data_IF_452292981593
#
_entry.id   IF_452292981593
#
_cell.length_a   1.000
_cell.length_b   1.000
_cell.length_c   1.000
_cell.angle_alpha   90.00
_cell.angle_beta   90.00
_cell.angle_gamma   90.00
#
_symmetry.space_group_name_H-M   'P 1'
#
loop_
_entity.id
_entity.type
_entity.pdbx_description
1 polymer ?
#
# COMPACT_ATOMS: atom_id res chain seq x y z
N UNK A 1 -10.58 -46.40 -0.93
CA UNK A 1 -11.29 -45.40 -1.02
C UNK A 1 -10.91 -44.48 -0.32
N UNK A 2 -9.97 -43.22 -0.65
CA UNK A 2 -9.06 -42.29 -0.59
C UNK A 2 -9.83 -41.46 0.76
N UNK A 3 -9.76 -41.28 2.10
CA UNK A 3 -9.92 -39.97 2.86
C UNK A 3 -9.58 -39.04 2.36
N UNK A 4 -10.09 -38.02 2.15
CA UNK A 4 -10.11 -36.55 1.53
C UNK A 4 -10.26 -35.82 2.66
N UNK A 5 -9.72 -34.61 3.28
CA UNK A 5 -10.33 -33.41 4.19
C UNK A 5 -10.06 -32.17 3.36
N UNK A 6 -10.78 -31.27 3.21
CA UNK A 6 -10.67 -29.97 3.08
C UNK A 6 -10.06 -28.98 4.15
N UNK A 7 -8.82 -28.81 4.11
CA UNK A 7 -8.15 -27.83 5.17
C UNK A 7 -8.67 -26.49 5.36
N UNK A 8 -8.46 -25.74 3.91
CA UNK A 8 -9.23 -24.45 3.75
C UNK A 8 -9.89 -24.01 2.67
N UNK A 9 -10.48 -23.55 2.62
CA UNK A 9 -11.28 -22.85 1.27
C UNK A 9 -10.99 -21.32 1.37
N UNK A 10 -11.89 -21.08 0.25
CA UNK A 10 -11.59 -19.30 0.02
C UNK A 10 -12.57 -19.41 -0.86
N UNK A 11 -13.58 -18.19 -0.64
CA UNK A 11 -14.19 -18.03 -1.74
C UNK A 11 -14.26 -16.99 -2.76
N UNK A 12 -13.72 -16.75 -3.91
CA UNK A 12 -13.67 -15.77 -4.98
C UNK A 12 -15.22 -15.22 -5.41
N UNK A 13 -15.82 -14.30 -5.01
CA UNK A 13 -17.12 -13.55 -5.29
C UNK A 13 -17.37 -13.52 -6.60
N UNK A 14 -15.74 -12.64 -7.09
CA UNK A 14 -16.72 -12.52 -8.59
C UNK A 14 -16.38 -13.44 -9.65
N UNK A 15 -15.86 -14.17 -9.67
CA UNK A 15 -15.86 -15.76 -10.74
C UNK A 15 -17.05 -16.92 -10.26
N UNK A 16 -17.39 -16.82 -8.89
CA UNK A 16 -18.08 -17.73 -8.32
C UNK A 16 -17.04 -19.14 -8.22
N UNK A 17 -16.09 -18.79 -7.48
CA UNK A 17 -15.10 -19.65 -7.57
C UNK A 17 -15.17 -20.12 -6.15
N UNK A 18 -14.91 -21.10 -5.24
CA UNK A 18 -14.12 -22.27 -4.67
C UNK A 18 -12.71 -22.60 -4.61
N UNK A 19 -11.82 -21.80 -4.41
CA UNK A 19 -10.57 -22.34 -4.11
C UNK A 19 -10.26 -23.56 -3.30
N UNK A 20 -9.92 -24.33 -2.69
CA UNK A 20 -9.76 -25.52 -1.53
C UNK A 20 -8.17 -25.90 -1.59
N UNK A 21 -8.03 -25.89 -0.21
CA UNK A 21 -6.91 -26.85 -0.22
C UNK A 21 -7.38 -27.94 0.80
N UNK A 22 -7.02 -29.28 -0.25
CA UNK A 22 -7.46 -30.32 0.06
C UNK A 22 -6.05 -31.84 0.50
N UNK A 23 -6.25 -32.05 1.61
CA UNK A 23 -5.76 -32.81 2.36
C UNK A 23 -6.05 -34.27 1.66
N UNK A 24 -5.34 -35.38 0.83
CA UNK A 24 -5.76 -36.73 0.75
C UNK A 24 -4.80 -37.71 1.31
N UNK A 25 -5.72 -38.66 2.03
CA UNK A 25 -5.11 -39.60 2.93
C UNK A 25 -5.04 -41.22 1.79
N UNK A 26 -3.49 -41.31 1.20
CA UNK A 26 -3.29 -42.36 0.42
C UNK A 26 -2.87 -43.46 1.55
N UNK A 27 -3.54 -44.68 1.70
CA UNK A 27 -3.29 -45.61 2.62
C UNK A 27 -2.00 -46.74 2.46
N UNK A 28 -1.15 -46.01 1.12
CA UNK A 28 -0.09 -47.05 0.20
C UNK A 28 0.61 -45.66 0.11
N UNK A 29 0.57 -44.19 0.34
CA UNK A 29 1.56 -43.00 0.22
C UNK A 29 1.61 -42.09 1.21
N UNK A 30 2.12 -41.65 1.97
CA UNK A 30 2.19 -40.42 2.36
C UNK A 30 0.64 -39.57 2.19
N UNK A 31 0.21 -39.04 3.16
CA UNK A 31 -0.78 -38.05 2.57
C UNK A 31 0.04 -36.74 1.76
N UNK A 32 -0.70 -36.37 0.85
CA UNK A 32 -0.17 -35.07 -0.16
C UNK A 32 -1.46 -34.34 -0.09
N UNK A 33 -1.11 -32.97 -0.45
CA UNK A 33 -1.97 -31.74 -0.89
C UNK A 33 -1.90 -31.18 -2.01
N UNK A 34 -3.30 -30.92 -2.07
CA UNK A 34 -3.97 -30.30 -3.65
C UNK A 34 -4.68 -28.92 -3.76
N UNK A 35 -3.93 -28.40 -4.46
CA UNK A 35 -4.64 -26.86 -4.91
C UNK A 35 -5.73 -26.91 -5.65
N UNK A 36 -7.35 -27.07 -5.48
CA UNK A 36 -8.48 -27.36 -5.87
C UNK A 36 -9.22 -26.09 -6.28
N UNK A 37 -9.30 -26.09 -7.68
CA UNK A 37 -10.94 -25.05 -7.95
C UNK A 37 -11.80 -25.85 -8.15
N UNK A 38 -13.01 -25.12 -7.82
CA UNK A 38 -14.12 -25.06 -7.94
C UNK A 38 -15.50 -24.13 -8.32
N UNK A 39 -15.79 -24.21 -9.68
CA UNK A 39 -17.14 -23.16 -10.21
C UNK A 39 -18.32 -23.84 -9.40
N UNK A 40 -18.86 -23.12 -9.04
CA UNK A 40 -20.43 -22.76 -8.40
C UNK A 40 -21.48 -23.00 -9.50
N UNK A 41 -20.86 -22.37 -10.41
CA UNK A 41 -22.05 -22.41 -11.95
C UNK A 41 -22.53 -23.45 -12.74
N UNK A 42 -20.46 -23.64 -13.32
CA UNK A 42 -20.88 -24.79 -14.35
C UNK A 42 -20.39 -26.15 -12.97
N UNK A 43 -20.91 -26.19 -12.27
CA UNK A 43 -20.33 -27.74 -11.40
C UNK A 43 -19.44 -28.65 -11.37
N UNK A 44 -17.84 -27.33 -12.02
CA UNK A 44 -16.67 -28.56 -12.47
C UNK A 44 -15.69 -27.88 -11.31
N UNK A 45 -15.06 -29.15 -11.04
CA UNK A 45 -13.98 -29.28 -10.07
C UNK A 45 -12.52 -29.77 -10.99
N UNK A 46 -11.37 -28.94 -11.20
CA UNK A 46 -10.55 -28.66 -11.37
C UNK A 46 -9.27 -28.99 -10.44
N UNK A 47 -8.10 -29.36 -10.91
CA UNK A 47 -7.14 -29.71 -9.31
C UNK A 47 -5.91 -28.73 -10.83
N UNK A 48 -5.81 -27.47 -9.72
CA UNK A 48 -4.70 -26.27 -10.12
C UNK A 48 -3.16 -26.89 -9.74
N UNK A 49 -2.72 -27.24 -9.17
CA UNK A 49 -1.63 -27.48 -8.12
C UNK A 49 -1.53 -28.74 -7.45
N UNK A 50 -0.61 -29.47 -7.45
CA UNK A 50 -0.35 -30.43 -6.57
C UNK A 50 0.90 -29.77 -5.57
N UNK A 51 1.04 -29.86 -4.13
CA UNK A 51 2.05 -29.68 -3.58
C UNK A 51 3.27 -30.54 -3.69
N UNK A 52 4.41 -30.12 -3.29
CA UNK A 52 5.60 -31.23 -3.53
C UNK A 52 5.55 -31.57 -1.89
N UNK A 53 6.00 -32.87 -1.79
CA UNK A 53 5.84 -33.61 -0.68
C UNK A 53 6.85 -32.73 0.32
N UNK A 54 7.85 -32.38 -0.44
CA UNK A 54 9.18 -32.09 0.86
C UNK A 54 9.68 -30.20 0.01
N UNK A 55 9.86 -29.87 0.55
CA UNK A 55 10.81 -28.69 1.11
C UNK A 55 11.95 -28.63 -0.40
N UNK A 56 11.69 -27.63 -0.86
CA UNK A 56 12.57 -27.23 -2.10
C UNK A 56 13.92 -27.22 -1.78
N UNK A 57 15.36 -27.17 -2.06
CA UNK A 57 16.49 -26.93 -1.31
C UNK A 57 16.90 -25.56 -2.25
N UNK A 58 16.68 -24.51 -1.46
CA UNK A 58 16.65 -23.18 -2.18
C UNK A 58 17.56 -22.69 -1.11
N UNK A 59 19.25 -23.15 -0.88
CA UNK A 59 20.29 -22.62 -0.33
C UNK A 59 21.02 -21.30 -0.78
N UNK A 60 20.61 -20.21 -0.07
CA UNK A 60 21.31 -19.18 -0.53
C UNK A 60 20.67 -18.44 -1.69
N UNK A 61 19.22 -18.88 -1.79
CA UNK A 61 18.55 -18.13 -2.95
C UNK A 61 17.16 -17.21 -2.12
N UNK A 62 17.40 -16.20 -2.73
CA UNK A 62 15.94 -15.08 -2.14
C UNK A 62 14.79 -16.17 -2.69
N UNK A 63 14.60 -16.33 -3.43
CA UNK A 63 13.46 -17.31 -4.19
C UNK A 63 13.80 -18.50 -5.09
N UNK A 64 12.66 -19.36 -5.35
CA UNK A 64 13.26 -20.70 -6.34
C UNK A 64 11.55 -20.63 -6.85
N UNK A 65 11.22 -20.47 -8.25
CA UNK A 65 10.03 -20.82 -9.09
C UNK A 65 10.37 -22.62 -9.61
N UNK A 66 9.28 -23.29 -9.05
CA UNK A 66 8.86 -24.64 -8.74
C UNK A 66 8.53 -25.23 -10.49
N UNK A 67 9.57 -25.89 -10.87
CA UNK A 67 9.45 -26.48 -12.23
C UNK A 67 9.48 -27.76 -12.20
N UNK A 68 9.60 -28.43 -11.45
CA UNK A 68 9.56 -29.62 -10.99
C UNK A 68 10.46 -30.75 -11.44
N UNK A 69 12.41 -29.84 -11.26
CA UNK A 69 13.71 -30.57 -11.49
C UNK A 69 13.99 -30.09 -10.43
N UNK A 70 13.80 -29.43 -9.23
CA UNK A 70 14.39 -29.13 -8.35
C UNK A 70 14.64 -30.03 -7.42
N UNK A 71 15.93 -29.93 -6.96
CA UNK A 71 16.37 -30.90 -5.86
C UNK A 71 15.59 -30.88 -4.47
N UNK A 72 15.14 -31.57 -4.00
CA UNK A 72 14.59 -31.39 -1.87
C UNK A 72 14.69 -31.88 -0.90
N UNK A 73 14.73 -31.53 -0.03
CA UNK A 73 15.09 -31.06 1.09
C UNK A 73 14.67 -32.51 1.91
N UNK A 74 14.61 -32.47 3.12
CA UNK A 74 13.87 -33.69 4.22
C UNK A 74 12.84 -33.74 4.56
N UNK A 75 12.48 -32.43 5.04
CA UNK A 75 11.62 -31.30 5.52
C UNK A 75 10.35 -31.06 4.73
N UNK A 76 9.25 -32.30 5.53
CA UNK A 76 8.04 -32.68 4.61
C UNK A 76 7.31 -30.75 4.33
N UNK A 77 6.61 -30.83 3.51
CA UNK A 77 5.88 -29.21 2.96
C UNK A 77 4.36 -29.70 3.54
N UNK A 78 3.89 -28.88 4.80
CA UNK A 78 2.59 -28.67 5.17
C UNK A 78 1.97 -27.92 4.93
N UNK A 79 0.99 -27.43 4.29
CA UNK A 79 0.22 -26.14 4.41
C UNK A 79 -0.42 -26.59 5.45
N UNK A 80 -1.38 -25.15 5.71
CA UNK A 80 -2.17 -24.87 6.52
C UNK A 80 -3.21 -23.89 6.41
N UNK A 81 -2.91 -23.05 5.26
CA UNK A 81 -4.01 -22.08 4.88
C UNK A 81 -3.50 -21.48 3.70
N UNK A 82 -4.61 -20.96 3.18
CA UNK A 82 -4.48 -20.13 1.77
C UNK A 82 -4.87 -18.73 1.57
N UNK A 83 -4.51 -17.75 0.63
CA UNK A 83 -5.50 -16.13 0.83
C UNK A 83 -5.41 -15.87 -0.73
N UNK A 84 -6.25 -15.65 -1.35
CA UNK A 84 -6.04 -15.22 -2.74
C UNK A 84 -6.85 -13.31 -2.64
N UNK A 85 -5.82 -12.83 -3.42
CA UNK A 85 -6.01 -11.54 -3.17
C UNK A 85 -7.00 -11.04 -4.96
N UNK A 86 -8.03 -10.59 -5.22
CA UNK A 86 -8.88 -10.83 -6.47
C UNK A 86 -8.30 -9.76 -7.37
N UNK A 87 -7.64 -8.73 -6.65
CA UNK A 87 -7.16 -7.29 -7.15
C UNK A 87 -5.73 -7.36 -8.30
N UNK A 88 -5.12 -8.39 -7.33
CA UNK A 88 -3.60 -8.42 -8.23
C UNK A 88 -3.55 -9.95 -8.39
N UNK A 89 -4.04 -10.99 -8.53
CA UNK A 89 -4.25 -12.20 -8.50
C UNK A 89 -3.52 -13.26 -8.61
N UNK A 90 -2.95 -12.54 -7.12
CA UNK A 90 -2.03 -13.42 -5.92
C UNK A 90 -2.94 -13.79 -5.24
N UNK A 91 -2.03 -15.35 -4.93
CA UNK A 91 -2.37 -16.69 -4.50
C UNK A 91 -1.03 -16.76 -3.35
N UNK A 92 -1.74 -16.72 -1.67
CA UNK A 92 -0.65 -16.93 -1.23
C UNK A 92 -1.32 -18.23 -0.68
N UNK A 93 -0.18 -19.01 -0.35
CA UNK A 93 -0.18 -20.91 0.09
C UNK A 93 0.98 -20.57 1.18
N UNK A 94 0.56 -20.76 2.74
CA UNK A 94 1.22 -20.85 3.93
C UNK A 94 0.95 -22.44 4.51
N UNK A 95 2.34 -22.80 5.55
CA UNK A 95 2.36 -23.31 5.92
C UNK A 95 3.37 -23.50 7.03
N UNK A 96 4.16 -24.41 6.98
CA UNK A 96 6.14 -24.37 7.23
C UNK A 96 6.81 -24.34 6.23
N UNK A 97 6.10 -23.35 5.17
CA UNK A 97 6.80 -22.88 3.85
C UNK A 97 6.01 -21.28 3.67
N UNK A 98 6.28 -20.74 2.44
CA UNK A 98 5.12 -19.76 1.77
C UNK A 98 5.77 -19.96 0.43
N UNK A 99 5.17 -19.83 -0.20
CA UNK A 99 4.44 -19.93 -1.68
C UNK A 99 3.46 -18.95 -2.27
N UNK A 100 3.55 -18.74 -3.38
CA UNK A 100 2.97 -17.13 -4.19
C UNK A 100 2.66 -17.66 -5.44
N UNK A 101 1.60 -17.24 -6.10
CA UNK A 101 1.39 -17.74 -7.54
C UNK A 101 0.54 -16.40 -8.01
N UNK A 102 0.86 -15.88 -9.24
CA UNK A 102 0.15 -15.11 -10.00
C UNK A 102 -1.14 -15.13 -10.48
N UNK A 103 -0.95 -16.66 -11.36
CA UNK A 103 -1.34 -17.48 -12.57
C UNK A 103 -2.28 -18.57 -12.19
N UNK A 104 -2.27 -18.64 -10.73
CA UNK A 104 -2.76 -20.57 -10.00
C UNK A 104 -1.44 -21.54 -11.10
N UNK A 105 -0.47 -20.88 -11.65
CA UNK A 105 -0.31 -22.48 -12.71
C UNK A 105 1.25 -22.35 -12.15
N UNK A 106 2.25 -20.98 -11.85
CA UNK A 106 3.70 -20.97 -11.57
C UNK A 106 3.75 -20.84 -10.17
N UNK A 107 4.27 -21.47 -9.73
CA UNK A 107 4.61 -21.42 -8.16
C UNK A 107 6.28 -20.83 -7.39
N UNK A 108 6.05 -19.93 -7.11
CA UNK A 108 7.59 -19.26 -6.40
C UNK A 108 7.40 -19.15 -4.85
N UNK A 109 8.47 -20.25 -4.62
CA UNK A 109 8.84 -20.36 -3.19
C UNK A 109 9.14 -19.66 -2.50
N UNK A 110 9.23 -18.93 -1.24
CA UNK A 110 10.18 -17.86 -0.85
C UNK A 110 10.89 -18.91 0.31
N UNK A 111 12.11 -18.50 -0.12
CA UNK A 111 13.33 -19.48 0.41
C UNK A 111 14.12 -18.69 1.94
N UNK A 112 13.61 -17.55 1.74
CA UNK A 112 13.84 -16.68 2.60
C UNK A 112 13.07 -17.19 4.28
N UNK A 113 11.96 -17.89 4.11
CA UNK A 113 11.11 -18.28 5.60
C UNK A 113 11.73 -19.40 6.01
N UNK A 114 12.14 -19.70 7.39
CA UNK A 114 12.67 -20.73 8.31
C UNK A 114 11.48 -21.75 8.49
N UNK A 115 12.30 -23.28 7.69
CA UNK A 115 11.86 -24.17 7.15
C UNK A 115 11.44 -25.20 8.39
N UNK A 116 11.69 -24.70 9.73
CA UNK A 116 11.74 -25.65 11.26
C UNK A 116 10.35 -24.78 12.02
N UNK A 117 10.13 -23.86 11.12
CA UNK A 117 8.58 -22.60 11.81
C UNK A 117 7.70 -23.01 11.03
N UNK A 118 6.50 -22.63 11.44
CA UNK A 118 5.20 -22.90 11.23
C UNK A 118 4.70 -21.58 10.99
N UNK A 119 3.60 -20.89 9.94
CA UNK A 119 2.67 -19.68 10.04
C UNK A 119 1.32 -20.09 10.71
N UNK A 120 1.41 -19.38 11.16
CA UNK A 120 0.04 -19.69 11.94
C UNK A 120 -1.19 -18.49 11.51
N UNK A 121 -0.94 -17.44 11.07
CA UNK A 121 -1.80 -16.69 10.36
C UNK A 121 -0.91 -15.46 9.55
N UNK A 122 -1.64 -14.87 8.25
CA UNK A 122 -1.34 -13.67 7.69
C UNK A 122 -1.95 -12.57 7.78
N UNK A 123 -1.43 -11.18 7.91
CA UNK A 123 -2.71 -9.94 7.43
C UNK A 123 -1.92 -9.40 6.56
N UNK A 124 -2.69 -8.74 5.55
CA UNK A 124 -2.38 -8.30 4.47
C UNK A 124 -2.89 -6.91 4.33
N UNK A 125 -2.60 -5.95 3.78
CA UNK A 125 -2.81 -4.59 3.52
C UNK A 125 -3.05 -4.63 2.34
N UNK A 126 -4.33 -3.15 2.05
CA UNK A 126 -4.76 -3.17 0.10
C UNK A 126 -3.85 -2.58 -0.49
N UNK A 127 -2.39 -2.49 0.18
CA UNK A 127 -1.30 -1.88 -1.05
C UNK A 127 0.08 -2.93 -1.06
N UNK A 128 -0.44 -4.03 -0.25
CA UNK A 128 0.76 -5.24 -0.36
C UNK A 128 1.67 -5.27 0.54
N UNK A 129 1.60 -4.48 1.67
CA UNK A 129 2.24 -5.18 2.91
C UNK A 129 1.83 -5.87 3.77
N UNK A 130 2.23 -7.17 3.67
CA UNK A 130 1.89 -8.28 4.48
C UNK A 130 2.90 -8.44 5.56
N UNK A 131 2.10 -9.20 6.59
CA UNK A 131 2.51 -9.21 7.92
C UNK A 131 2.17 -10.99 8.34
N UNK A 132 3.58 -11.38 8.82
CA UNK A 132 3.39 -12.98 9.12
C UNK A 132 3.55 -13.42 10.13
N UNK A 133 2.35 -14.19 10.97
CA UNK A 133 2.77 -14.43 12.52
C UNK A 133 3.08 -16.08 12.11
N UNK A 134 4.01 -16.45 13.05
CA UNK A 134 4.45 -17.88 13.01
C UNK A 134 3.69 -18.51 14.52
N UNK A 135 3.38 -19.43 14.55
CA UNK A 135 3.22 -20.76 15.88
C UNK A 135 4.36 -19.97 17.40
N UNK A 136 5.22 -19.81 16.71
CA UNK A 136 5.94 -19.07 18.11
C UNK A 136 6.27 -17.96 18.83
N UNK A 137 5.22 -17.23 18.13
CA UNK A 137 4.54 -15.69 17.78
C UNK A 137 5.85 -14.79 17.40
N UNK A 138 6.51 -15.37 16.50
CA UNK A 138 7.60 -14.26 15.56
C UNK A 138 6.36 -13.64 14.68
N UNK A 139 7.07 -12.02 14.26
CA UNK A 139 6.38 -11.27 13.63
C UNK A 139 7.60 -10.79 12.29
N UNK A 140 6.88 -11.36 10.96
CA UNK A 140 7.81 -11.48 10.10
C UNK A 140 7.14 -10.58 8.92
N UNK A 141 7.85 -9.77 7.73
CA UNK A 141 7.23 -8.57 7.05
C UNK A 141 7.71 -9.09 5.27
N UNK A 142 6.70 -8.85 4.93
CA UNK A 142 6.89 -9.12 3.23
C UNK A 142 6.22 -8.17 2.69
N UNK A 143 7.36 -7.44 1.79
CA UNK A 143 6.03 -6.68 0.64
C UNK A 143 5.95 -7.10 -0.85
N UNK A 144 4.85 -7.24 -1.28
CA UNK A 144 4.58 -7.77 -2.42
C UNK A 144 5.58 -6.69 -3.59
N UNK A 145 5.54 -7.97 -4.53
CA UNK A 145 6.68 -7.70 -5.39
C UNK A 145 7.91 -7.61 -4.71
N UNK A 146 8.53 -8.32 -3.61
CA UNK A 146 9.75 -8.45 -3.36
C UNK A 146 9.47 -10.17 -2.77
N UNK A 147 11.14 -10.47 -2.55
CA UNK A 147 11.19 -12.00 -2.40
C UNK A 147 11.94 -12.03 -1.34
N UNK A 148 12.02 -10.32 -0.63
CA UNK A 148 12.81 -10.53 0.99
C UNK A 148 12.08 -10.83 1.94
N UNK A 149 12.29 -11.24 3.18
CA UNK A 149 11.49 -11.68 4.26
C UNK A 149 11.70 -11.10 5.24
N UNK A 150 11.52 -9.93 6.51
CA UNK A 150 12.22 -9.47 6.82
C UNK A 150 12.04 -9.73 8.73
N UNK A 151 12.54 -10.27 9.36
CA UNK A 151 12.10 -10.81 10.72
C UNK A 151 11.70 -9.68 11.55
N UNK A 152 10.67 -9.05 12.03
CA UNK A 152 10.56 -8.08 12.72
C UNK A 152 10.53 -8.56 14.29
N UNK A 153 9.99 -9.54 14.72
CA UNK A 153 10.35 -9.93 16.54
C UNK A 153 10.28 -11.32 16.14
N UNK A 154 11.37 -11.72 16.69
CA UNK A 154 11.79 -11.36 17.41
C UNK A 154 13.38 -10.70 16.64
N UNK A 155 13.87 -9.32 16.80
CA UNK A 155 15.08 -9.39 16.25
C UNK A 155 15.84 -7.64 16.95
N UNK A 156 17.05 -7.74 16.87
CA UNK A 156 18.05 -6.60 17.43
C UNK A 156 17.54 -5.02 17.06
N UNK A 157 16.93 -4.83 16.53
CA UNK A 157 15.84 -3.56 15.92
C UNK A 157 15.10 -3.19 16.58
N UNK A 158 14.05 -4.57 17.20
CA UNK A 158 13.11 -4.51 18.13
C UNK A 158 13.23 -3.88 19.29
N UNK A 159 14.43 -4.52 20.18
CA UNK A 159 14.94 -5.01 20.89
C UNK A 159 15.43 -3.18 21.18
N UNK A 160 15.90 -2.58 20.39
CA UNK A 160 16.78 -1.22 20.27
C UNK A 160 15.18 -0.13 20.26
N UNK A 161 14.29 -0.75 19.90
CA UNK A 161 13.22 -0.12 20.01
C UNK A 161 12.26 -0.09 21.08
N UNK A 162 11.97 -1.17 21.54
CA UNK A 162 11.93 -1.14 22.58
C UNK A 162 12.52 -0.44 23.87
N UNK A 163 13.52 -0.43 23.74
CA UNK A 163 14.04 0.39 24.78
C UNK A 163 14.71 1.65 24.87
N UNK A 164 13.79 1.90 23.76
CA UNK A 164 14.38 4.08 23.97
C UNK A 164 12.45 3.61 24.20
N UNK A 165 11.69 3.31 23.87
CA UNK A 165 10.16 3.59 24.35
C UNK A 165 10.60 3.29 25.93
N UNK A 166 11.03 2.60 26.44
CA UNK A 166 11.06 2.36 27.56
C UNK A 166 11.55 3.58 28.56
N UNK A 167 12.95 4.02 27.86
CA UNK A 167 13.42 4.86 28.76
C UNK A 167 12.67 6.36 28.31
N UNK A 168 11.48 6.32 27.04
CA UNK A 168 10.53 7.59 27.19
C UNK A 168 9.56 7.45 28.18
N UNK A 169 9.43 6.04 29.12
CA UNK A 169 8.24 6.12 30.16
C UNK A 169 7.41 5.80 29.04
N UNK A 170 7.33 5.36 28.09
CA UNK A 170 5.58 5.00 27.45
C UNK A 170 4.74 4.13 28.18
N UNK A 171 3.59 4.27 27.87
CA UNK A 171 2.55 3.79 28.57
C UNK A 171 2.23 2.54 27.36
N UNK A 172 3.06 2.40 26.76
CA UNK A 172 2.28 1.21 25.52
C UNK A 172 3.39 -0.19 25.56
N UNK A 173 4.52 0.17 26.83
CA UNK A 173 5.24 -0.84 26.68
C UNK A 173 5.47 -1.60 28.03
N UNK A 174 5.70 -2.42 28.61
CA UNK A 174 6.01 -3.23 29.75
C UNK A 174 6.67 -4.19 29.51
N UNK A 175 7.07 -4.63 31.11
CA UNK A 175 7.84 -6.18 31.05
C UNK A 175 6.88 -7.43 30.23
N UNK A 176 5.55 -7.38 30.56
CA UNK A 176 5.11 -8.57 30.66
C UNK A 176 4.24 -8.22 29.73
N UNK A 177 4.58 -8.36 28.46
CA UNK A 177 3.57 -8.44 27.48
C UNK A 177 3.02 -9.66 26.70
N UNK A 178 1.63 -9.67 26.61
CA UNK A 178 1.41 -11.05 25.73
C UNK A 178 0.85 -10.63 24.51
N UNK A 179 1.00 -10.48 22.85
CA UNK A 179 0.67 -10.76 21.95
C UNK A 179 -0.83 -11.04 21.45
N UNK A 180 -1.80 -10.46 21.28
CA UNK A 180 -3.34 -10.53 20.96
C UNK A 180 -3.32 -10.92 19.38
N UNK A 181 -2.87 -9.82 18.59
CA UNK A 181 -3.57 -10.19 17.12
C UNK A 181 -2.88 -8.88 16.81
N UNK A 182 -2.42 -9.03 15.47
CA UNK A 182 -1.89 -8.13 14.57
C UNK A 182 -3.10 -7.46 13.11
N UNK A 183 -3.27 -6.47 13.32
CA UNK A 183 -4.08 -6.39 11.63
C UNK A 183 -3.41 -4.69 11.38
N UNK A 184 -3.84 -4.28 9.92
CA UNK A 184 -4.03 -2.91 9.27
C UNK A 184 -5.15 -1.92 9.57
N UNK A 185 -4.25 -1.36 9.38
CA UNK A 185 -5.63 0.17 9.97
C UNK A 185 -4.95 1.26 9.27
N UNK A 186 -5.94 1.93 7.94
CA UNK A 186 -5.06 2.72 7.50
C UNK A 186 -3.47 2.71 7.28
N UNK A 187 -3.23 1.51 6.29
CA UNK A 187 -1.94 1.36 6.09
C UNK A 187 -0.93 1.12 6.82
N UNK A 188 -1.27 1.14 8.15
CA UNK A 188 -0.54 0.92 9.03
C UNK A 188 -0.58 -0.39 10.29
N UNK A 189 0.43 -0.95 10.24
CA UNK A 189 0.63 -2.28 10.85
C UNK A 189 0.34 -1.88 12.29
N UNK A 190 -0.85 -2.36 13.21
CA UNK A 190 -1.05 -2.11 14.62
C UNK A 190 -1.10 -3.53 15.23
N UNK A 191 -0.27 -3.51 16.30
CA UNK A 191 -0.46 -4.67 17.12
C UNK A 191 -1.72 -4.49 18.22
N UNK A 192 -2.48 -5.20 18.74
CA UNK A 192 -2.90 -5.56 20.11
C UNK A 192 -2.11 -6.21 21.04
N UNK A 193 -2.02 -5.41 21.93
CA UNK A 193 -1.04 -6.20 23.21
C UNK A 193 -1.77 -6.13 24.19
N UNK A 194 -2.30 -7.51 25.04
CA UNK A 194 -2.29 -7.47 27.09
C UNK A 194 -1.29 -7.28 27.50
N UNK A 195 -1.49 -5.91 28.16
CA UNK A 195 -0.27 -5.31 29.34
C UNK A 195 -0.69 -5.96 30.39
N UNK A 196 0.43 -6.39 31.30
CA UNK A 196 0.19 -6.58 32.90
C UNK A 196 1.29 -5.59 33.88
N UNK A 197 0.47 -5.02 34.50
CA UNK A 197 1.05 -4.17 35.32
C UNK A 197 0.44 -3.91 36.98
N UNK A 198 1.29 -4.82 37.46
CA UNK A 198 0.29 -4.77 39.08
C UNK A 198 -0.30 -5.76 39.67
N UNK A 199 -1.02 -6.91 38.51
CA UNK A 199 -2.01 -6.81 38.87
C UNK A 199 -3.75 -6.56 38.31
N UNK A 200 -3.38 -5.77 37.44
CA UNK A 200 -4.31 -4.92 36.60
C UNK A 200 -4.16 -5.19 34.81
N UNK A 201 -4.80 -5.97 34.28
CA UNK A 201 -4.61 -6.18 33.13
C UNK A 201 -5.25 -5.13 32.06
N UNK A 202 -4.58 -4.37 31.10
CA UNK A 202 -5.57 -3.66 29.78
C UNK A 202 -4.87 -4.10 28.49
N UNK A 203 -5.74 -4.25 27.70
CA UNK A 203 -5.71 -4.36 26.30
C UNK A 203 -5.01 -2.90 25.69
N UNK A 204 -4.25 -2.55 24.95
CA UNK A 204 -3.32 -1.79 23.87
C UNK A 204 -3.25 -1.85 22.71
N UNK A 205 -3.79 -0.89 21.79
CA UNK A 205 -3.73 -1.21 20.94
C UNK A 205 -2.16 -0.19 20.10
N UNK A 206 -0.99 -0.76 19.83
CA UNK A 206 0.10 0.22 19.47
C UNK A 206 0.39 0.09 17.82
N UNK A 207 0.70 0.90 17.61
CA UNK A 207 1.77 1.21 16.04
C UNK A 207 2.77 0.02 16.10
N UNK A 208 3.49 -1.09 15.11
CA UNK A 208 4.26 -1.13 14.86
C UNK A 208 5.06 -0.85 13.91
N UNK A 209 6.41 0.08 14.15
CA UNK A 209 6.84 0.94 13.57
C UNK A 209 7.87 -0.19 12.23
N UNK A 210 7.67 -0.80 11.28
CA UNK A 210 8.02 -1.03 10.71
C UNK A 210 9.42 -0.48 9.84
N UNK A 211 9.08 0.31 9.51
CA UNK A 211 9.91 1.21 8.56
C UNK A 211 11.33 1.59 9.87
N UNK A 212 10.94 2.08 11.12
CA UNK A 212 12.55 2.10 11.60
C UNK A 212 12.90 1.02 12.57
N UNK A 213 11.62 -0.18 12.46
CA UNK A 213 12.62 -1.49 12.60
C UNK A 213 13.83 -1.94 11.51
N UNK A 214 13.13 -1.65 10.49
CA UNK A 214 13.63 -2.11 9.45
C UNK A 214 15.13 -1.44 8.60
N UNK A 215 14.93 -0.19 9.28
CA UNK A 215 16.27 0.82 9.26
C UNK A 215 17.02 0.44 11.04
N UNK A 216 16.79 0.19 11.75
CA UNK A 216 17.66 -0.58 12.39
C UNK A 216 18.03 -1.94 12.14
N UNK A 217 17.56 -2.50 11.70
CA UNK A 217 17.86 -3.89 11.59
C UNK A 217 18.95 -3.80 10.22
N UNK A 218 19.21 -2.95 9.48
CA UNK A 218 19.97 -2.79 8.63
C UNK A 218 21.31 -3.02 9.05
N UNK A 219 21.92 -3.93 9.12
CA UNK A 219 23.34 -4.47 9.43
C UNK A 219 24.34 -3.05 9.52
N UNK A 220 24.94 -2.86 10.75
CA UNK A 220 25.93 -1.68 11.09
C UNK A 220 26.94 -1.46 10.34
N UNK A 221 26.97 -2.42 8.94
CA UNK A 221 28.07 -2.61 7.58
C UNK A 221 27.92 -1.46 6.87
N UNK A 222 26.64 -0.22 7.39
CA UNK A 222 26.83 1.28 6.82
C UNK A 222 28.36 1.90 6.76
N UNK A 223 28.84 2.48 7.41
CA UNK A 223 29.76 2.34 7.64
C UNK A 223 31.26 1.61 7.81
N UNK A 224 32.41 1.73 7.12
CA UNK A 224 33.78 1.20 6.96
C UNK A 224 34.47 2.19 7.42
N UNK A 225 35.72 2.05 8.06
CA UNK A 225 36.23 2.84 8.54
C UNK A 225 37.61 2.84 7.67
N UNK A 226 37.66 3.37 6.36
CA UNK A 226 38.94 3.82 5.58
C UNK A 226 39.72 4.89 6.17
N UNK A 227 40.98 4.07 5.79
CA UNK A 227 42.23 5.26 6.85
C UNK A 227 42.70 5.81 5.62
N UNK A 228 42.59 7.26 5.45
CA UNK A 228 43.37 8.38 5.17
C UNK A 228 44.27 8.70 5.51
N UNK A 229 45.21 8.53 5.43
CA UNK A 229 46.37 9.13 6.30
C UNK A 229 46.05 8.72 7.29
N UNK A 230 46.43 9.74 8.55
CA UNK A 230 46.56 9.24 9.90
C UNK A 230 45.43 8.98 10.37
N UNK A 231 44.31 9.40 9.74
CA UNK A 231 42.71 9.71 10.28
C UNK A 231 42.00 7.92 9.79
N UNK A 232 40.79 7.62 10.49
CA UNK A 232 39.85 7.30 10.29
C UNK A 232 38.40 7.48 9.64
N UNK A 233 38.38 7.96 8.82
CA UNK A 233 37.48 8.40 8.17
C UNK A 233 36.09 7.13 7.70
N UNK A 234 35.01 7.56 8.52
CA UNK A 234 33.93 6.85 7.73
C UNK A 234 33.61 6.64 6.53
N UNK A 235 33.63 5.40 6.19
CA UNK A 235 33.51 5.50 4.28
C UNK A 235 31.92 4.43 4.26
N UNK A 236 31.22 4.89 3.36
CA UNK A 236 29.35 4.04 3.45
C UNK A 236 29.69 3.47 2.28
N UNK A 237 29.49 1.96 2.07
CA UNK A 237 29.48 0.38 1.25
C UNK A 237 28.39 0.58 0.33
N UNK A 238 27.11 0.59 1.62
CA UNK A 238 25.70 0.31 0.87
C UNK A 238 25.24 1.83 0.40
N UNK A 239 25.53 2.44 -0.88
CA UNK A 239 24.28 3.80 -1.27
C UNK A 239 23.14 3.68 -1.47
N UNK A 240 22.07 3.96 -0.95
CA UNK A 240 20.72 3.80 -1.52
C UNK A 240 21.18 4.66 -2.77
N UNK A 241 20.28 3.97 -4.11
CA UNK A 241 20.76 4.25 -5.56
C UNK A 241 19.86 6.05 -5.71
N UNK A 242 19.15 6.41 -4.73
CA UNK A 242 18.10 7.30 -4.91
C UNK A 242 17.79 7.64 -3.71
N UNK A 243 17.79 9.09 -2.85
CA UNK A 243 17.37 10.04 -1.60
C UNK A 243 16.44 10.55 -1.48
N UNK A 244 15.36 11.00 -2.79
CA UNK A 244 14.29 11.41 -2.89
C UNK A 244 13.06 10.70 -4.01
N UNK A 245 12.03 10.42 -3.50
CA UNK A 245 11.21 10.20 -4.40
C UNK A 245 9.94 10.65 -4.48
N UNK A 246 9.37 11.62 -5.36
CA UNK A 246 7.85 12.29 -5.23
C UNK A 246 7.13 12.08 -6.64
N UNK A 247 5.61 12.16 -6.18
CA UNK A 247 4.79 11.90 -7.20
C UNK A 247 4.53 13.35 -7.78
N UNK A 248 4.30 13.69 -9.15
CA UNK A 248 4.31 14.87 -9.47
C UNK A 248 3.55 14.82 -10.58
N UNK A 249 2.57 15.97 -11.14
CA UNK A 249 1.82 16.08 -12.42
C UNK A 249 0.73 15.28 -12.03
N UNK A 250 0.37 14.96 -10.84
CA UNK A 250 -1.29 14.03 -10.37
C UNK A 250 -1.84 14.94 -11.34
N UNK A 251 -2.98 14.44 -11.92
CA UNK A 251 -4.41 15.00 -12.17
C UNK A 251 -5.06 15.48 -11.09
N UNK A 252 -6.18 16.50 -10.92
CA UNK A 252 -7.25 17.03 -10.08
C UNK A 252 -7.82 15.64 -9.71
N UNK A 253 -7.90 15.66 -8.50
CA UNK A 253 -8.73 14.20 -8.09
C UNK A 253 -10.39 14.60 -8.30
N UNK A 254 -10.54 16.02 -8.55
CA UNK A 254 -12.38 16.38 -9.08
C UNK A 254 -12.49 15.23 -10.53
N UNK A 255 -11.41 15.22 -11.22
CA UNK A 255 -11.87 14.39 -12.77
C UNK A 255 -12.17 12.42 -12.24
N UNK A 256 -11.79 12.20 -11.20
CA UNK A 256 -12.21 10.84 -11.00
C UNK A 256 -13.06 10.21 -9.99
N UNK A 257 -13.19 11.67 -8.86
CA UNK A 257 -13.98 11.96 -7.19
C UNK A 257 -15.10 12.58 -7.60
N UNK A 258 -16.22 11.53 -7.60
CA UNK A 258 -17.51 12.71 -7.32
C UNK A 258 -17.83 13.80 -6.35
N UNK A 259 -16.63 13.89 -4.97
CA UNK A 259 -16.86 14.26 -3.85
C UNK A 259 -16.81 16.02 -4.19
N UNK A 260 -17.98 16.44 -3.23
CA UNK A 260 -17.53 17.80 -3.90
C UNK A 260 -17.35 18.43 -2.55
N UNK A 261 -16.26 19.56 -2.45
CA UNK A 261 -15.45 20.07 -1.81
C UNK A 261 -16.13 21.15 -1.56
N UNK A 262 -16.28 21.95 -0.19
CA UNK A 262 -16.92 23.34 0.31
C UNK A 262 -16.23 23.79 0.95
N UNK A 263 -15.81 24.98 0.74
CA UNK A 263 -14.56 25.75 2.00
C UNK A 263 -15.45 26.89 2.34
N UNK A 264 -15.53 26.82 3.95
CA UNK A 264 -16.11 28.34 4.61
C UNK A 264 -15.17 28.10 5.94
N UNK A 265 -14.89 29.49 5.92
CA UNK A 265 -13.61 29.74 7.48
C UNK A 265 -15.27 30.30 8.51
N UNK A 266 -14.19 29.76 9.48
CA UNK A 266 -15.36 29.77 10.58
C UNK A 266 -15.44 31.75 11.18
N UNK A 267 -16.73 31.90 11.55
CA UNK A 267 -17.29 33.18 12.03
C UNK A 267 -15.62 33.58 12.96
N UNK A 268 -15.85 34.86 12.66
CA UNK A 268 -14.60 35.73 13.39
C UNK A 268 -15.55 36.26 14.31
N UNK A 269 -14.53 36.46 15.54
CA UNK A 269 -14.89 36.58 16.95
C UNK A 269 -14.41 38.03 17.11
N UNK A 270 -15.42 38.79 17.19
CA UNK A 270 -15.30 40.93 17.25
C UNK A 270 -14.78 40.96 18.63
N UNK A 271 -14.91 39.84 20.23
CA UNK A 271 -14.14 39.91 21.15
C UNK A 271 -12.69 40.28 21.29
N UNK A 272 -12.63 41.21 22.07
CA UNK A 272 -11.06 41.50 22.25
C UNK A 272 -10.39 40.46 22.32
N UNK A 273 -10.52 39.30 23.46
CA UNK A 273 -9.91 38.03 23.65
C UNK A 273 -9.98 37.15 21.97
N UNK A 274 -10.45 37.37 21.17
CA UNK A 274 -10.40 36.39 20.31
C UNK A 274 -11.06 34.85 20.27
N UNK A 275 -11.75 34.60 21.52
CA UNK A 275 -11.93 33.48 21.84
C UNK A 275 -13.40 33.44 21.65
N UNK A 276 -14.15 32.03 21.74
CA UNK A 276 -15.44 31.81 21.22
C UNK A 276 -16.16 32.13 22.92
N UNK A 277 -17.10 32.94 22.79
CA UNK A 277 -17.55 32.81 24.08
C UNK A 277 -18.67 31.75 24.08
N UNK A 278 -19.52 31.79 24.89
CA UNK A 278 -21.28 30.83 24.83
C UNK A 278 -21.70 30.75 23.78
N UNK A 279 -22.08 32.27 23.57
CA UNK A 279 -23.23 32.53 22.50
C UNK A 279 -22.48 32.28 20.90
N UNK A 280 -21.26 33.04 20.98
CA UNK A 280 -20.94 33.09 19.47
C UNK A 280 -20.46 31.23 19.32
N UNK A 281 -19.73 30.41 20.06
CA UNK A 281 -19.38 29.08 19.87
C UNK A 281 -21.65 28.04 19.31
N UNK A 282 -22.44 28.52 20.41
CA UNK A 282 -23.41 28.27 19.63
C UNK A 282 -23.53 28.64 18.07
N UNK A 283 -23.47 30.11 17.81
CA UNK A 283 -23.92 30.40 16.42
C UNK A 283 -23.06 29.88 15.37
N UNK A 284 -21.56 29.45 15.61
CA UNK A 284 -21.07 28.74 15.01
C UNK A 284 -20.98 27.19 14.93
N UNK A 285 -21.74 26.69 15.74
CA UNK A 285 -21.92 25.12 15.99
C UNK A 285 -23.64 25.39 15.24
N UNK A 286 -24.37 26.15 15.68
CA UNK A 286 -25.82 26.25 14.65
C UNK A 286 -25.45 26.89 13.19
N UNK A 287 -24.39 27.11 12.77
CA UNK A 287 -24.05 27.20 11.47
C UNK A 287 -23.45 26.04 10.47
N UNK A 288 -22.56 25.31 11.60
CA UNK A 288 -21.67 23.64 11.03
C UNK A 288 -23.12 23.28 11.19
N UNK A 289 -24.18 22.56 11.99
CA UNK A 289 -25.08 22.07 11.80
C UNK A 289 -26.22 22.53 10.55
N UNK A 290 -26.33 23.64 9.95
CA UNK A 290 -27.16 24.15 8.97
C UNK A 290 -26.77 24.03 7.76
N UNK A 291 -25.15 23.98 7.86
CA UNK A 291 -24.32 23.69 6.31
C UNK A 291 -24.74 22.05 5.95
N UNK A 292 -24.26 21.63 6.90
CA UNK A 292 -24.79 20.03 6.69
C UNK A 292 -25.93 19.77 6.40
N UNK A 293 -26.85 19.67 7.21
CA UNK A 293 -28.54 20.16 7.11
C UNK A 293 -29.04 20.34 5.95
N UNK A 294 -28.46 21.91 5.06
CA UNK A 294 -28.64 22.09 3.43
C UNK A 294 -27.82 20.79 2.62
N UNK A 295 -26.81 20.67 2.84
CA UNK A 295 -25.94 19.42 2.29
C UNK A 295 -26.58 18.30 2.32
N UNK A 296 -27.41 17.47 3.16
CA UNK A 296 -28.13 16.22 3.50
C UNK A 296 -29.75 16.27 2.54
N UNK A 297 -29.97 17.30 2.89
CA UNK A 297 -31.26 17.75 1.72
C UNK A 297 -30.59 17.62 0.11
N UNK A 298 -29.59 17.92 -0.21
CA UNK A 298 -29.09 17.33 -1.36
C UNK A 298 -28.93 15.67 -1.86
N UNK A 299 -30.08 15.51 -2.18
CA UNK A 299 -30.08 13.92 -2.71
C UNK A 299 -30.35 13.82 -4.64
N UNK A 300 -29.15 14.41 -5.00
CA UNK A 300 -29.35 14.60 -6.77
C UNK A 300 -28.06 13.94 -7.39
N UNK A 301 -28.34 12.83 -8.30
CA UNK A 301 -27.13 12.04 -9.16
C UNK A 301 -26.10 12.69 -9.83
N UNK A 302 -26.56 14.27 -9.99
CA UNK A 302 -25.98 15.26 -11.13
C UNK A 302 -25.32 16.32 -10.25
N UNK A 303 -24.12 17.12 -10.24
CA UNK A 303 -23.27 18.02 -8.99
C UNK A 303 -23.44 19.29 -10.35
N UNK A 304 -24.72 19.76 -10.23
CA UNK A 304 -24.94 20.89 -10.78
C UNK A 304 -25.54 22.31 -9.60
N UNK A 305 -24.57 22.82 -9.62
CA UNK A 305 -24.48 23.96 -8.33
C UNK A 305 -25.80 24.84 -8.30
N UNK A 306 -26.24 25.10 -9.71
CA UNK A 306 -27.81 25.58 -9.37
C UNK A 306 -28.73 24.90 -8.77
N UNK A 307 -28.55 23.25 -8.53
CA UNK A 307 -29.15 22.42 -7.85
C UNK A 307 -28.86 22.41 -6.35
N UNK A 308 -27.22 22.74 -6.04
CA UNK A 308 -27.01 22.51 -4.87
C UNK A 308 -28.02 23.77 -3.92
N UNK A 309 -28.64 23.27 -2.61
CA UNK A 309 -29.32 24.09 -1.32
C UNK A 309 -27.82 25.06 -0.91
N UNK A 310 -27.06 24.39 -0.77
CA UNK A 310 -25.84 25.09 -0.25
C UNK A 310 -25.41 26.52 -0.54
N UNK A 311 -24.99 26.02 -2.35
CA UNK A 311 -24.42 26.86 -2.95
C UNK A 311 -25.84 27.98 -3.78
N UNK A 312 -27.06 27.67 -3.23
CA UNK A 312 -28.40 28.79 -3.30
C UNK A 312 -28.42 29.36 -2.12
N UNK A 313 -28.00 28.77 -0.87
CA UNK A 313 -28.45 29.57 0.18
C UNK A 313 -27.34 30.57 0.33
N UNK A 314 -26.09 30.32 0.05
CA UNK A 314 -24.73 31.18 0.44
C UNK A 314 -24.79 32.32 -0.72
N UNK A 315 -25.19 31.99 -2.07
CA UNK A 315 -25.38 33.28 -3.06
C UNK A 315 -26.82 33.91 -3.08
N UNK A 316 -27.59 33.71 -2.48
CA UNK A 316 -28.85 34.10 -2.14
C UNK A 316 -28.35 35.31 -0.55
N UNK A 317 -27.37 34.71 0.25
CA UNK A 317 -26.76 35.44 1.48
C UNK A 317 -25.81 36.47 0.98
N UNK A 318 -25.25 36.01 -0.16
CA UNK A 318 -23.72 37.27 -0.26
C UNK A 318 -24.37 38.36 -1.11
N UNK A 319 -25.96 38.52 -1.49
CA UNK A 319 -26.17 39.82 -1.72
C UNK A 319 -26.19 40.90 -0.46
N UNK A 320 -26.02 39.93 0.83
CA UNK A 320 -26.25 41.32 1.61
C UNK A 320 -24.67 41.60 2.63
N UNK A 321 -23.95 41.24 1.75
CA UNK A 321 -22.55 40.96 2.33
C UNK A 321 -21.83 42.26 2.93
N UNK A 322 -21.85 43.40 2.25
CA UNK A 322 -21.74 44.43 3.03
C UNK A 322 -22.32 45.25 3.93
N UNK A 323 -23.80 44.96 4.17
CA UNK A 323 -24.56 44.84 5.49
C UNK A 323 -24.35 44.47 6.50
N UNK A 324 -23.92 43.00 6.15
CA UNK A 324 -23.44 42.39 7.73
C UNK A 324 -21.96 42.80 8.17
N UNK A 325 -21.28 43.22 6.98
CA UNK A 325 -19.89 43.90 7.17
C UNK A 325 -19.62 45.10 8.04
N UNK A 326 -20.70 46.20 7.73
CA UNK A 326 -20.81 47.25 7.95
C UNK A 326 -21.04 47.06 9.68
N UNK A 327 -22.11 46.23 10.26
CA UNK A 327 -23.04 46.10 11.42
C UNK A 327 -21.60 45.31 12.01
N UNK A 328 -20.77 44.42 11.71
CA UNK A 328 -19.44 44.04 12.28
C UNK A 328 -18.42 45.15 12.57
N UNK A 329 -18.13 45.77 11.85
CA UNK A 329 -17.31 47.32 11.90
C UNK A 329 -17.42 47.56 12.83
N UNK A 330 -18.86 48.38 13.12
CA UNK A 330 -19.42 48.88 14.31
C UNK A 330 -20.11 48.67 15.37
N UNK A 331 -19.78 46.90 15.60
CA UNK A 331 -20.06 46.53 16.42
C UNK A 331 -21.46 45.84 16.62
N UNK A 332 -21.96 46.29 16.35
CA UNK A 332 -23.36 46.05 16.17
C UNK A 332 -23.92 44.54 15.79
N UNK A 333 -22.94 43.56 15.39
CA UNK A 333 -23.01 42.10 15.13
C UNK A 333 -24.03 41.10 16.55
N UNK A 334 -24.92 40.91 15.93
CA UNK A 334 -25.96 39.72 16.79
C UNK A 334 -24.51 38.87 17.13
N UNK A 335 -24.19 39.02 18.81
CA UNK A 335 -23.41 37.88 19.49
C UNK A 335 -22.19 37.88 19.33
N UNK A 336 -21.58 38.99 18.79
CA UNK A 336 -20.22 39.88 18.76
C UNK A 336 -19.23 38.77 17.69
N UNK A 337 -20.37 38.16 16.38
CA UNK A 337 -19.69 37.12 15.46
C UNK A 337 -20.04 37.69 14.29
N UNK A 338 -18.83 38.25 13.56
CA UNK A 338 -18.52 38.31 11.84
C UNK A 338 -18.87 36.94 11.28
N UNK A 339 -19.57 36.32 10.21
CA UNK A 339 -19.96 35.55 8.88
C UNK A 339 -18.92 35.91 8.24
N UNK A 340 -18.26 35.78 7.50
CA UNK A 340 -17.78 36.18 6.08
C UNK A 340 -18.35 35.73 4.99
N UNK A 341 -18.83 36.15 4.25
CA UNK A 341 -20.07 35.94 3.23
C UNK A 341 -18.94 35.76 1.87
N UNK A 342 -17.74 36.37 1.93
CA UNK A 342 -16.49 36.05 0.68
C UNK A 342 -15.88 34.40 1.00
N UNK A 343 -16.55 33.83 2.05
CA UNK A 343 -15.27 32.47 2.27
C UNK A 343 -15.63 31.86 2.21
N UNK A 344 -17.24 31.62 1.08
CA UNK A 344 -17.47 30.10 0.71
C UNK A 344 -17.16 30.12 -0.31
N UNK A 345 -16.50 29.21 -0.38
CA UNK A 345 -16.64 28.52 -2.22
C UNK A 345 -16.85 27.06 -2.06
N UNK A 346 -17.01 26.44 -3.81
CA UNK A 346 -16.99 25.23 -4.00
C UNK A 346 -15.36 25.02 -4.16
N UNK A 347 -15.09 24.05 -4.15
CA UNK A 347 -13.41 23.75 -4.48
C UNK A 347 -13.73 23.04 -6.02
N UNK A 348 -13.27 23.65 -7.14
CA UNK A 348 -13.18 23.21 -8.68
C UNK A 348 -12.03 22.61 -8.85
N UNK A 349 -11.04 23.48 -8.73
CA UNK A 349 -9.41 23.02 -8.69
C UNK A 349 -8.91 22.22 -7.83
N UNK A 350 -8.92 21.87 -6.94
CA UNK A 350 -8.20 21.18 -5.85
C UNK A 350 -6.96 20.03 -6.37
N UNK A 351 -5.68 20.55 -5.79
CA UNK A 351 -4.92 20.39 -6.25
C UNK A 351 -4.31 18.99 -5.61
N UNK A 352 -3.95 17.94 -6.03
CA UNK A 352 -3.96 16.61 -5.23
C UNK A 352 -2.23 17.10 -4.54
N UNK A 353 -2.71 16.12 -3.00
CA UNK A 353 -1.57 16.74 -2.35
C UNK A 353 -0.29 15.66 -1.79
N UNK A 354 0.19 15.28 -3.66
CA UNK A 354 1.32 14.46 -3.40
C UNK A 354 1.08 12.95 -3.69
N UNK A 355 -0.12 12.48 -3.31
CA UNK A 355 -0.07 11.31 -3.01
C UNK A 355 -1.28 11.23 -4.66
N UNK A 356 -1.01 9.30 -4.90
CA UNK A 356 -1.98 8.68 -5.32
C UNK A 356 -3.35 8.44 -5.03
N UNK A 357 -4.84 8.50 -5.84
CA UNK A 357 -5.85 8.19 -4.88
C UNK A 357 -6.03 7.00 -5.08
N UNK A 358 -6.83 6.70 -3.84
CA UNK A 358 -7.61 5.42 -3.11
C UNK A 358 -7.56 4.84 -4.54
N UNK A 359 -8.17 5.06 -5.73
CA UNK A 359 -9.11 4.34 -6.29
C UNK A 359 -8.89 5.02 -8.00
N UNK A 360 -8.58 4.64 -9.13
CA UNK A 360 -8.42 4.76 -10.28
C UNK A 360 -9.40 4.27 -10.99
N UNK A 361 -10.39 4.82 -11.87
CA UNK A 361 -11.47 4.97 -12.71
C UNK A 361 -11.27 5.03 -13.97
N UNK A 362 -11.28 3.76 -14.74
CA UNK A 362 -10.59 3.47 -16.37
C UNK A 362 -11.95 3.13 -16.79
N UNK A 363 -12.76 3.71 -17.78
CA UNK A 363 -13.31 3.02 -18.79
C UNK A 363 -13.17 3.58 -19.98
N UNK A 364 -14.02 2.71 -21.11
CA UNK A 364 -13.92 3.03 -22.36
C UNK A 364 -12.36 3.48 -23.07
N UNK A 365 -11.54 2.85 -22.90
CA UNK A 365 -10.24 3.48 -23.07
C UNK A 365 -9.95 4.74 -23.07
N UNK A 366 -10.21 5.51 -21.76
CA UNK A 366 -9.84 6.47 -21.02
C UNK A 366 -8.38 5.98 -20.18
N UNK A 367 -7.82 7.10 -20.00
CA UNK A 367 -6.18 6.98 -19.25
C UNK A 367 -5.73 7.98 -18.27
N UNK A 368 -5.25 7.57 -17.10
CA UNK A 368 -4.58 8.13 -16.35
C UNK A 368 -3.20 8.30 -16.16
N UNK A 369 -2.22 9.55 -16.28
CA UNK A 369 -1.58 9.86 -16.35
C UNK A 369 -0.48 10.60 -14.93
N UNK A 370 0.54 10.44 -14.51
CA UNK A 370 1.13 10.88 -13.39
C UNK A 370 2.63 11.09 -13.62
N UNK A 371 3.49 11.56 -12.75
CA UNK A 371 4.80 11.67 -13.15
C UNK A 371 5.49 11.27 -11.80
N UNK A 372 6.33 10.18 -11.30
CA UNK A 372 7.70 10.09 -10.57
C UNK A 372 8.55 10.49 -10.57
N UNK A 373 9.29 11.75 -9.49
CA UNK A 373 10.44 12.55 -9.51
C UNK A 373 11.05 11.87 -8.72
N UNK A 374 12.68 11.63 -9.34
CA UNK A 374 13.43 10.55 -8.21
C UNK A 374 14.98 11.47 -7.99
N UNK A 375 15.07 11.17 -7.24
CA UNK A 375 16.54 11.98 -6.97
C UNK A 375 17.67 11.28 -6.75
N UNK A 376 18.20 11.06 -7.83
CA UNK A 376 19.52 10.54 -7.81
C UNK A 376 20.89 10.60 -6.84
N UNK A 377 21.91 9.67 -6.41
CA UNK A 377 22.89 9.91 -5.94
C UNK A 377 23.76 10.22 -7.60
N UNK A 378 25.15 10.76 -7.16
CA UNK A 378 25.82 11.15 -8.09
C UNK A 378 26.77 9.79 -8.75
N UNK A 379 26.56 8.68 -8.37
CA UNK A 379 27.40 7.34 -8.43
C UNK A 379 26.63 6.66 -9.40
N UNK A 380 25.32 7.04 -9.47
CA UNK A 380 23.87 6.54 -10.19
C UNK A 380 23.75 6.96 -11.40
N UNK A 381 24.44 7.79 -11.93
CA UNK A 381 24.83 8.29 -13.18
C UNK A 381 25.66 8.06 -14.13
N UNK A 382 25.53 7.10 -15.12
CA UNK A 382 26.67 6.40 -16.02
C UNK A 382 26.83 7.58 -17.33
N UNK A 383 27.70 8.36 -17.73
CA UNK A 383 28.08 8.63 -18.80
C UNK A 383 28.67 7.77 -19.49
N UNK A 384 27.64 7.02 -20.43
CA UNK A 384 28.67 5.79 -21.84
C UNK A 384 28.98 6.52 -22.97
N UNK A 385 30.12 7.04 -23.52
CA UNK A 385 30.73 7.32 -24.92
C UNK A 385 29.97 6.58 -25.84
N UNK A 386 29.31 6.31 -26.25
CA UNK A 386 29.13 5.49 -27.79
C UNK A 386 29.91 6.14 -28.53
N UNK A 387 30.36 5.06 -29.51
CA UNK A 387 31.56 4.85 -30.51
C UNK A 387 31.41 5.54 -32.03
N UNK A 388 30.20 6.70 -31.97
CA UNK A 388 30.03 7.13 -33.33
C UNK A 388 29.74 8.68 -32.23
N UNK A 389 30.23 9.89 -32.94
CA UNK A 389 30.18 11.15 -32.76
C UNK A 389 29.13 11.68 -33.14
N UNK A 390 27.76 11.79 -32.26
CA UNK A 390 26.89 12.35 -32.04
C UNK A 390 25.93 12.77 -30.61
N UNK A 391 25.91 11.67 -30.19
CA UNK A 391 25.01 11.93 -28.83
C UNK A 391 25.66 10.99 -27.32
N UNK A 392 25.42 12.02 -26.52
CA UNK A 392 25.82 11.34 -25.00
C UNK A 392 24.63 10.79 -24.79
N UNK A 393 24.45 9.44 -24.85
CA UNK A 393 23.41 8.70 -23.70
C UNK A 393 23.33 8.60 -22.46
N UNK A 394 23.36 9.45 -21.61
CA UNK A 394 23.13 9.51 -20.17
C UNK A 394 22.26 8.42 -19.85
N UNK A 395 22.69 7.37 -18.90
CA UNK A 395 21.63 6.32 -18.93
C UNK A 395 21.82 6.59 -17.13
N UNK A 396 20.67 6.40 -16.52
CA UNK A 396 20.24 5.99 -15.11
C UNK A 396 20.55 4.63 -14.76
N UNK A 397 21.33 4.53 -13.51
CA UNK A 397 21.25 3.40 -12.74
C UNK A 397 19.82 3.06 -12.00
N UNK A 398 19.11 4.14 -11.94
CA UNK A 398 17.94 3.94 -12.04
C UNK A 398 17.05 3.19 -12.77
N UNK A 399 15.51 2.43 -12.84
CA UNK A 399 14.77 2.36 -13.45
C UNK A 399 13.52 2.00 -12.90
N UNK A 400 12.37 2.14 -13.60
CA UNK A 400 10.82 1.73 -13.20
C UNK A 400 10.18 0.38 -13.81
N UNK A 401 9.99 -0.52 -12.13
CA UNK A 401 9.14 -1.84 -12.66
C UNK A 401 7.72 -1.51 -12.78
N UNK A 402 7.12 -1.70 -13.26
CA UNK A 402 5.81 -1.90 -13.55
C UNK A 402 4.66 -3.30 -13.71
N UNK A 403 4.12 -4.00 -13.00
CA UNK A 403 3.27 -5.38 -12.94
C UNK A 403 2.19 -4.78 -12.86
N UNK A 404 1.27 -5.68 -13.83
CA UNK A 404 -0.10 -5.65 -14.12
C UNK A 404 -0.70 -6.75 -13.85
N UNK A 405 -1.67 -6.85 -13.00
CA UNK A 405 -2.74 -8.03 -12.62
C UNK A 405 -2.99 -8.56 -13.82
N UNK A 406 -3.63 -7.61 -14.46
CA UNK A 406 -4.62 -7.81 -16.01
C UNK A 406 -4.28 -7.14 -16.92
N UNK A 407 -3.21 -7.78 -17.61
CA UNK A 407 -2.01 -6.85 -18.35
C UNK A 407 -3.10 -6.96 -19.84
N UNK A 408 -4.29 -7.90 -20.11
CA UNK A 408 -5.12 -8.08 -21.38
C UNK A 408 -6.32 -6.89 -21.22
N UNK A 409 -6.37 -6.33 -20.06
CA UNK A 409 -7.22 -5.18 -20.17
C UNK A 409 -6.67 -4.25 -19.80
N UNK A 410 -5.68 -3.45 -19.58
CA UNK A 410 -4.96 -2.47 -19.24
C UNK A 410 -3.55 -2.44 -20.17
N UNK A 411 -3.03 -1.70 -20.50
CA UNK A 411 -2.18 -1.05 -20.61
C UNK A 411 -0.96 0.02 -19.80
N UNK A 412 0.26 -0.31 -19.72
CA UNK A 412 1.17 1.14 -19.04
C UNK A 412 2.20 1.41 -20.05
N UNK A 413 2.37 3.02 -20.34
CA UNK A 413 3.22 3.42 -20.94
C UNK A 413 4.07 4.58 -20.20
N UNK A 414 5.11 4.00 -20.32
CA UNK A 414 6.55 4.17 -19.02
C UNK A 414 7.80 5.18 -19.91
N UNK A 415 7.51 6.65 -19.54
CA UNK A 415 8.80 7.44 -20.57
C UNK A 415 9.61 7.92 -19.49
N UNK A 416 10.51 7.93 -19.80
CA UNK A 416 11.56 8.33 -18.52
C UNK A 416 12.36 9.37 -19.57
N UNK A 417 12.87 10.56 -18.43
CA UNK A 417 13.54 11.38 -19.01
C UNK A 417 14.84 11.91 -17.62
N UNK A 418 16.01 12.04 -17.91
CA UNK A 418 16.93 12.29 -17.20
C UNK A 418 17.20 13.81 -17.13
N UNK A 419 17.15 14.28 -16.04
CA UNK A 419 17.44 15.61 -16.03
C UNK A 419 18.83 15.86 -14.68
N UNK A 420 19.77 16.16 -15.86
CA UNK A 420 21.16 16.40 -15.16
C UNK A 420 21.40 17.47 -14.43
N UNK A 421 20.66 18.65 -14.73
CA UNK A 421 21.18 20.17 -13.32
C UNK A 421 20.50 20.05 -11.99
N UNK A 422 19.84 18.69 -12.39
CA UNK A 422 19.23 18.14 -10.71
C UNK A 422 19.38 17.25 -10.35
N UNK A 423 20.36 16.30 -11.05
CA UNK A 423 20.55 14.58 -10.42
C UNK A 423 19.28 13.85 -10.15
N UNK A 424 18.48 13.75 -10.99
CA UNK A 424 17.23 13.76 -11.48
C UNK A 424 16.86 13.09 -12.15
N UNK A 425 15.82 11.59 -12.47
CA UNK A 425 15.41 11.04 -13.20
C UNK A 425 13.55 11.26 -13.16
N UNK A 426 12.44 11.45 -14.13
CA UNK A 426 11.64 11.86 -13.91
C UNK A 426 11.05 10.89 -15.03
N UNK A 427 9.98 9.99 -14.48
CA UNK A 427 9.22 8.81 -15.36
C UNK A 427 7.57 9.36 -15.07
N UNK A 428 7.13 9.61 -16.68
CA UNK A 428 6.00 9.55 -16.23
C UNK A 428 5.19 8.19 -17.03
N UNK A 429 4.03 8.12 -15.90
CA UNK A 429 3.68 7.03 -16.28
C UNK A 429 1.77 6.95 -17.01
N UNK A 430 1.45 6.64 -17.57
CA UNK A 430 0.23 6.29 -18.51
C UNK A 430 0.14 5.09 -18.15
N UNK A 431 -1.70 5.13 -17.34
CA UNK A 431 -2.40 3.65 -17.55
C UNK A 431 -3.37 4.18 -18.57
N UNK A 432 -3.93 2.86 -19.00
CA UNK A 432 -4.65 3.18 -20.09
C UNK A 432 -5.59 1.82 -20.10
N UNK A 433 -6.83 1.66 -20.43
CA UNK A 433 -8.11 1.19 -20.57
C UNK A 433 -7.46 0.18 -22.26
N UNK A 434 -7.66 -1.03 -22.63
CA UNK A 434 -7.22 -1.15 -23.78
C UNK A 434 -8.43 -1.58 -24.73
N UNK A 435 -9.58 -1.88 -24.12
CA UNK A 435 -10.90 -1.63 -24.42
C UNK A 435 -11.36 -3.24 -24.85
N UNK A 436 -10.75 -4.13 -23.94
CA UNK A 436 -10.85 -5.47 -24.49
C UNK A 436 -11.72 -6.41 -23.37
N UNK A 437 -11.64 -5.78 -21.82
CA UNK A 437 -12.42 -6.23 -21.06
C UNK A 437 -13.73 -5.49 -20.44
N UNK A 438 -14.51 -5.52 -21.57
CA UNK A 438 -15.35 -4.65 -21.51
C UNK A 438 -16.98 -5.99 -20.81
N UNK A 439 -17.34 -5.54 -19.82
CA UNK A 439 -18.97 -6.03 -19.50
C UNK A 439 -19.90 -4.77 -20.43
N UNK A 440 -21.04 -5.42 -20.95
CA UNK A 440 -23.08 -4.60 -21.33
C UNK A 440 -23.00 -3.88 -20.52
N UNK A 441 -21.99 -3.16 -19.69
CA UNK A 441 -22.69 -2.31 -18.69
C UNK A 441 -22.47 -0.39 -19.08
N UNK A 442 -23.52 0.01 -17.97
CA UNK A 442 -24.07 1.65 -18.43
C UNK A 442 -22.06 1.95 -17.78
N UNK A 443 -21.44 3.22 -18.55
CA UNK A 443 -19.93 3.74 -18.02
C UNK A 443 -20.33 3.83 -16.33
N UNK A 444 -18.88 3.44 -15.96
CA UNK A 444 -18.63 3.13 -14.49
C UNK A 444 -19.52 2.25 -13.51
N UNK A 445 -20.04 1.39 -14.82
CA UNK A 445 -20.54 0.05 -13.50
C UNK A 445 -19.92 -0.86 -14.30
N UNK A 446 -20.26 -1.88 -13.34
CA UNK A 446 -18.93 -3.49 -13.45
C UNK A 446 -18.27 -2.89 -14.30
N UNK A 447 -16.93 -2.37 -13.27
CA UNK A 447 -15.62 -2.12 -13.53
C UNK A 447 -15.46 -3.37 -13.36
N UNK A 448 -14.52 -4.09 -13.78
CA UNK A 448 -13.68 -4.89 -13.30
C UNK A 448 -12.23 -4.31 -12.51
N UNK A 449 -12.16 -4.89 -11.26
CA UNK A 449 -11.35 -4.69 -10.32
C UNK A 449 -10.11 -5.09 -10.34
N UNK A 450 -8.96 -4.29 -10.62
CA UNK A 450 -7.55 -4.80 -11.02
C UNK A 450 -6.40 -4.10 -10.38
N UNK A 451 -5.16 -4.13 -10.37
CA UNK A 451 -4.03 -3.56 -9.43
C UNK A 451 -2.71 -3.40 -10.14
N UNK A 452 -2.21 -2.21 -9.78
CA UNK A 452 -1.29 -1.92 -10.54
C UNK A 452 0.35 -1.47 -9.64
N UNK A 453 1.58 -2.48 -9.78
CA UNK A 453 2.47 -2.23 -8.74
C UNK A 453 3.94 -1.85 -9.58
N UNK A 454 3.94 -0.52 -8.92
CA UNK A 454 4.81 0.19 -9.33
C UNK A 454 6.66 0.31 -8.51
N UNK A 455 7.45 0.05 -8.90
CA UNK A 455 8.40 0.04 -8.22
C UNK A 455 10.11 0.94 -8.81
N UNK A 456 10.22 0.95 -8.29
CA UNK A 456 11.53 1.69 -8.34
C UNK A 456 13.02 1.03 -8.37
N UNK A 457 13.84 0.81 -8.88
CA UNK A 457 15.08 -0.57 -8.61
C UNK A 457 16.00 0.50 -9.17
N UNK A 458 17.20 -0.34 -8.61
CA UNK A 458 18.32 0.37 -9.23
C UNK A 458 18.60 -0.93 -10.15
N UNK A 459 19.31 -0.63 -11.70
CA UNK A 459 19.89 -1.47 -12.84
C UNK A 459 21.02 -2.31 -11.96
N UNK A 460 21.20 -3.71 -11.37
CA UNK A 460 22.37 -4.64 -11.36
C UNK A 460 23.63 -3.86 -12.64
N UNK A 461 24.89 -3.40 -11.51
CA UNK A 461 25.87 -3.32 -12.21
C UNK A 461 26.22 -4.54 -13.09
N UNK A 462 26.63 -4.81 -14.39
CA UNK A 462 26.58 -5.78 -14.89
C UNK A 462 27.56 -7.14 -14.44
N UNK A 463 26.85 -8.26 -13.76
CA UNK A 463 27.50 -8.99 -13.43
C UNK A 463 26.38 -9.80 -13.08
N UNK A 464 25.77 -10.97 -13.65
CA UNK A 464 24.61 -11.68 -12.49
C UNK A 464 23.13 -11.12 -12.26
N UNK A 465 22.73 -11.15 -13.46
CA UNK A 465 20.87 -11.82 -13.72
C UNK A 465 20.29 -11.43 -14.72
N UNK A 466 20.70 -12.38 -15.87
CA UNK A 466 19.43 -12.14 -16.90
C UNK A 466 18.73 -12.65 -16.39
N UNK A 467 17.36 -11.91 -16.21
CA UNK A 467 16.08 -12.36 -16.20
C UNK A 467 15.71 -12.63 -17.84
N UNK A 468 15.78 -13.71 -18.37
CA UNK A 468 15.36 -14.38 -19.67
C UNK A 468 13.86 -15.06 -19.12
N UNK A 469 12.54 -13.71 -18.97
CA UNK A 469 11.12 -14.06 -19.42
C UNK A 469 11.38 -14.01 -21.24
N UNK A 470 11.41 -15.22 -21.46
CA UNK A 470 10.59 -15.53 -22.47
C UNK A 470 9.22 -15.95 -22.87
N UNK A 471 8.08 -15.43 -23.09
CA UNK A 471 6.83 -15.75 -23.56
C UNK A 471 5.95 -15.63 -22.64
#
# INVERSE_FOLDING_TARGET
VFNCSITWAVFIAGDYILLMLVEIQDPTTRSYFQVVSYDLVSDNLVILYTIPEFIPDARGLEFLMILGTESYTNFTMVPKGMFYNPYNNLLFIWGNFLLQSYNNENFIYLADFPKDQSIKYLVNSFHGETAIVTETEEIWYLLEGSYRMYRLFPSKAWEVHVSLQVMQQSSFYTRIETMVTLFYEDHQLYQLVYLMNGGQGRLVKRLVPVEQLLMYQQPGSHYLLEQRGNHLTLSFANFCPFTVMRLRDLPNPQIYTRQERYRAHPPRVLEPSGFHDQNSLAVYQGLVYYLLFLHSKYHKPYADPVHDSTWRWWKNKKVDQDYYFYLASNLQSASNVYIDMASYEKIYDLKAEHELPERIYLDKGTSYGFSIFVTVRGHSLEFQPERVLTTLELRSKVDLGVVLADADCIEVVVNQKVLINRNSVLFWVTLRDKRSCFDQGLSGHHLMKTSVLVKVQSKPGGEGMREEGKD
#
